data_IF_145204105261
#
_entry.id   IF_145204105261
#
_cell.length_a   1.000
_cell.length_b   1.000
_cell.length_c   1.000
_cell.angle_alpha   90.00
_cell.angle_beta   90.00
_cell.angle_gamma   90.00
#
_symmetry.space_group_name_H-M   'P 1'
#
loop_
_entity.id
_entity.type
_entity.pdbx_description
1 polymer ?
#
# COMPACT_ATOMS: atom_id res chain seq x y z
N UNK A 1 7.77 12.35 -11.83
CA UNK A 1 6.52 11.87 -10.81
C UNK A 1 6.16 10.15 -10.35
N UNK A 2 6.09 9.82 -11.32
CA UNK A 2 5.35 8.36 -11.57
C UNK A 2 6.68 7.62 -11.62
N UNK A 3 7.95 8.12 -11.57
CA UNK A 3 9.22 6.93 -11.19
C UNK A 3 9.46 7.02 -9.89
N UNK A 4 9.33 7.91 -9.20
CA UNK A 4 9.23 8.32 -7.67
C UNK A 4 8.42 7.61 -6.60
N UNK A 5 6.67 7.78 -7.48
CA UNK A 5 6.12 7.17 -6.57
C UNK A 5 5.94 5.41 -6.75
N UNK A 6 6.47 5.15 -7.62
CA UNK A 6 6.90 3.72 -7.80
C UNK A 6 8.19 3.32 -7.17
N UNK A 7 9.31 4.23 -6.87
CA UNK A 7 10.40 4.15 -5.67
C UNK A 7 10.01 3.72 -4.44
N UNK A 8 9.01 4.74 -3.74
CA UNK A 8 8.26 4.78 -2.90
C UNK A 8 7.22 3.40 -2.68
N UNK A 9 7.08 2.97 -3.75
CA UNK A 9 5.76 1.46 -3.24
C UNK A 9 7.19 0.50 -3.35
N UNK A 10 7.96 0.62 -3.94
CA UNK A 10 9.20 -0.24 -3.84
C UNK A 10 9.86 -0.34 -2.40
N UNK A 11 9.79 0.88 -2.03
CA UNK A 11 10.44 1.01 -0.37
C UNK A 11 8.95 0.33 0.79
N UNK A 12 8.16 0.12 0.42
CA UNK A 12 6.84 -0.51 1.32
C UNK A 12 7.98 -1.78 1.55
N UNK A 13 7.28 -2.06 3.17
CA UNK A 13 7.87 -3.86 3.65
C UNK A 13 7.40 -4.73 3.13
N UNK A 14 7.64 -5.81 2.22
CA UNK A 14 7.48 -7.02 1.87
C UNK A 14 5.82 -7.06 1.80
N UNK A 15 5.28 -7.56 2.53
CA UNK A 15 3.76 -7.66 3.11
C UNK A 15 3.12 -6.44 2.95
N UNK A 16 3.42 -5.45 3.18
CA UNK A 16 2.86 -4.15 2.73
C UNK A 16 2.25 -3.85 1.19
N UNK A 17 3.56 -3.99 0.78
CA UNK A 17 3.40 -4.35 -0.76
C UNK A 17 2.47 -4.83 -1.69
N UNK A 18 2.51 -5.89 -1.02
CA UNK A 18 1.93 -7.83 -2.14
C UNK A 18 0.49 -7.02 -1.18
N UNK A 19 0.34 -6.39 -0.03
CA UNK A 19 -1.28 -6.36 0.12
C UNK A 19 -1.78 -5.06 -0.84
N UNK A 20 -1.32 -3.83 -1.11
CA UNK A 20 -1.26 -3.18 -1.63
C UNK A 20 -1.56 -3.47 -3.05
N UNK A 21 -1.13 -3.80 -3.89
CA UNK A 21 -0.71 -4.56 -5.30
C UNK A 21 -1.99 -4.82 -5.49
N UNK A 22 -2.19 -5.83 -4.77
CA UNK A 22 -3.73 -6.55 -4.79
C UNK A 22 -4.91 -6.30 -4.91
N UNK A 23 -4.89 -5.33 -2.91
CA UNK A 23 -6.11 -4.54 -2.67
C UNK A 23 -6.37 -3.29 -3.58
N UNK A 24 -5.43 -2.73 -3.79
CA UNK A 24 -5.77 -1.29 -4.64
C UNK A 24 -5.24 -0.98 -5.96
N UNK A 25 -4.27 -2.13 -6.66
CA UNK A 25 -4.02 -2.03 -7.86
C UNK A 25 -4.64 -3.05 -8.50
N UNK A 26 -4.90 -3.57 -8.19
CA UNK A 26 -5.77 -5.21 -8.74
C UNK A 26 -7.42 -5.18 -8.58
N UNK A 27 -7.69 -4.51 -7.35
CA UNK A 27 -9.35 -4.64 -7.23
C UNK A 27 -9.48 -6.22 -6.13
N UNK A 28 -8.60 -6.84 -5.62
CA UNK A 28 -8.85 -7.87 -5.17
C UNK A 28 -8.93 -7.69 -3.78
N UNK A 29 -10.57 -8.72 -3.34
CA UNK A 29 -10.61 -8.62 -2.01
C UNK A 29 -9.63 -8.77 -1.18
N UNK A 30 -9.90 -8.45 0.02
CA UNK A 30 -9.56 -8.04 1.56
C UNK A 30 -8.79 -9.70 1.72
N UNK A 31 -10.22 -10.46 1.42
CA UNK A 31 -10.60 -12.02 2.57
C UNK A 31 -9.67 -12.97 0.76
N UNK A 32 -9.66 -12.60 -0.17
CA UNK A 32 -9.10 -13.23 -1.54
C UNK A 32 -7.65 -12.76 -1.25
N UNK A 33 -6.89 -11.97 -1.17
CA UNK A 33 -5.68 -11.52 -1.00
C UNK A 33 -5.25 -11.99 0.36
N UNK A 34 -5.94 -12.39 1.55
CA UNK A 34 -5.61 -13.13 2.92
C UNK A 34 -5.25 -15.02 2.56
N UNK A 35 -6.01 -15.46 1.31
CA UNK A 35 -5.74 -16.40 0.86
C UNK A 35 -4.63 -16.80 -0.09
N UNK A 36 -4.37 -15.88 -1.07
CA UNK A 36 -3.62 -16.09 -1.91
C UNK A 36 -2.27 -15.26 -1.20
N UNK A 37 -2.09 -14.63 -0.45
CA UNK A 37 -1.18 -14.61 0.00
C UNK A 37 -0.55 -15.30 1.98
N UNK A 38 -1.50 -16.03 1.88
CA UNK A 38 -1.31 -17.33 3.12
C UNK A 38 -1.11 -16.90 4.64
N UNK A 39 -2.10 -15.49 4.72
CA UNK A 39 -2.28 -14.74 6.26
C UNK A 39 -3.50 -14.18 6.40
N UNK A 40 -3.69 -13.76 7.77
CA UNK A 40 -5.20 -13.86 8.28
C UNK A 40 -5.95 -12.23 7.56
N UNK A 41 -6.59 -12.77 7.65
CA UNK A 41 -7.65 -11.45 7.01
C UNK A 41 -7.33 -10.08 7.77
N UNK A 42 -7.26 -10.01 9.13
CA UNK A 42 -6.84 -9.33 10.31
C UNK A 42 -5.61 -8.37 9.57
N UNK A 43 -4.58 -9.51 9.32
CA UNK A 43 -2.91 -9.29 8.55
C UNK A 43 -3.29 -8.14 7.80
N UNK A 44 -3.96 -8.65 6.94
CA UNK A 44 -4.10 -7.91 5.14
C UNK A 44 -4.78 -6.78 5.49
N UNK A 45 -5.41 -5.84 6.11
CA UNK A 45 -6.04 -5.15 7.06
C UNK A 45 -4.74 -3.61 7.71
N UNK A 46 -4.07 -4.67 8.78
CA UNK A 46 -3.36 -4.05 9.05
C UNK A 46 -1.96 -3.60 8.14
N UNK A 47 -1.45 -4.83 7.29
CA UNK A 47 -0.26 -4.49 6.75
C UNK A 47 -1.04 -3.45 5.10
N UNK A 48 -2.23 -2.99 4.76
CA UNK A 48 -3.00 -2.28 3.88
C UNK A 48 -2.99 -0.91 4.73
N UNK A 49 -3.26 -0.63 5.89
CA UNK A 49 -3.04 0.91 6.75
C UNK A 49 -1.83 0.98 6.91
N UNK A 50 -1.22 0.35 7.12
CA UNK A 50 0.07 0.67 6.88
C UNK A 50 1.36 1.14 6.01
N UNK A 51 0.51 0.44 4.86
CA UNK A 51 0.80 0.99 3.46
C UNK A 51 0.62 1.92 3.25
N UNK A 52 -0.71 2.21 3.18
CA UNK A 52 -1.46 3.62 2.83
C UNK A 52 -0.83 4.73 3.51
N UNK A 53 -0.32 4.77 4.65
CA UNK A 53 0.15 5.52 6.02
C UNK A 53 1.99 6.31 5.37
N UNK A 54 2.44 5.09 4.89
CA UNK A 54 3.66 4.90 4.59
C UNK A 54 4.07 5.68 3.19
N UNK A 55 3.41 5.60 2.33
CA UNK A 55 3.27 6.25 0.99
C UNK A 55 2.86 7.27 1.74
N UNK A 56 1.65 7.75 2.03
CA UNK A 56 1.51 9.21 2.14
C UNK A 56 2.20 9.85 2.63
N UNK A 57 2.86 9.73 4.10
CA UNK A 57 3.88 9.97 4.63
C UNK A 57 5.10 10.92 3.74
N UNK A 58 5.72 9.44 3.25
CA UNK A 58 6.83 10.00 2.16
C UNK A 58 6.28 11.06 0.62
N UNK A 59 5.12 10.90 0.26
CA UNK A 59 4.48 11.76 -0.52
C UNK A 59 4.26 12.98 0.06
N UNK A 60 3.73 13.27 1.55
CA UNK A 60 3.54 14.61 1.80
C UNK A 60 5.00 15.01 2.26
N UNK A 61 6.16 14.32 2.89
CA UNK A 61 7.36 14.71 2.78
C UNK A 61 8.16 15.18 1.27
N UNK A 62 7.90 14.77 0.51
CA UNK A 62 8.14 15.65 -0.72
C UNK A 62 7.52 16.27 -1.36
N UNK A 63 6.21 16.28 -1.06
CA UNK A 63 5.47 17.29 -1.58
C UNK A 63 4.41 17.67 -0.97
N UNK A 64 4.80 18.94 0.24
CA UNK A 64 3.51 19.40 1.04
C UNK A 64 2.34 19.74 0.57
N UNK A 65 2.15 20.09 -0.86
CA UNK A 65 1.03 21.23 -0.53
C UNK A 65 -0.03 19.80 -1.49
N UNK A 66 0.64 18.89 -1.72
CA UNK A 66 -0.85 17.74 -2.36
C UNK A 66 -2.05 17.48 -1.31
N UNK A 67 -3.16 18.42 -1.75
CA UNK A 67 -4.64 18.11 -1.53
C UNK A 67 -4.94 17.02 -1.78
N UNK A 68 -5.60 16.33 -0.82
CA UNK A 68 -7.08 15.45 -1.65
C UNK A 68 -8.14 16.06 -1.82
N UNK A 69 -8.58 16.66 -3.41
CA UNK A 69 -9.26 16.87 -3.69
C UNK A 69 -10.45 16.16 -3.63
#
# INVERSE_FOLDING_TARGET
LAELLHAFFKDLPRRQREVFDLVELQGVSATEAAQILGIRPTSVRGNLFKARRNLRRRILATWPDVREH
#
